data_IF_415120506847
#
_entry.id   IF_415120506847
#
_cell.length_a   1.000
_cell.length_b   1.000
_cell.length_c   1.000
_cell.angle_alpha   90.00
_cell.angle_beta   90.00
_cell.angle_gamma   90.00
#
_symmetry.space_group_name_H-M   'P 1'
#
loop_
_entity.id
_entity.type
_entity.pdbx_description
1 polymer ?
#
# COMPACT_ATOMS: atom_id res chain seq x y z
N UNK A 1 -13.83 6.17 4.13
CA UNK A 1 -15.05 6.10 2.94
C UNK A 1 -15.35 4.97 2.49
N UNK A 2 -16.60 3.71 2.47
CA UNK A 2 -16.68 2.66 1.84
C UNK A 2 -16.76 2.28 0.64
N UNK A 3 -15.58 1.41 0.46
CA UNK A 3 -15.16 1.25 -1.14
C UNK A 3 -14.33 1.72 -1.87
N UNK A 4 -13.68 2.80 -1.09
CA UNK A 4 -12.67 3.95 -1.68
C UNK A 4 -11.38 2.78 -1.17
N UNK A 5 -10.48 3.42 -2.38
CA UNK A 5 -9.21 2.39 -2.62
C UNK A 5 -8.12 3.05 -2.39
N UNK A 6 -6.84 2.90 -1.62
CA UNK A 6 -6.00 3.40 -1.54
C UNK A 6 -4.58 2.64 -1.48
N UNK A 7 -3.78 3.70 -1.97
CA UNK A 7 -2.49 3.21 -2.17
C UNK A 7 -1.79 3.27 -0.57
N UNK A 8 -1.63 2.00 -0.29
CA UNK A 8 -1.05 1.34 1.42
C UNK A 8 0.84 1.47 1.10
N UNK A 9 1.31 1.32 0.26
CA UNK A 9 2.54 0.90 -0.23
C UNK A 9 3.09 1.53 -1.78
N UNK A 10 3.98 2.09 -1.71
CA UNK A 10 4.87 2.25 -3.69
C UNK A 10 6.03 2.12 -3.02
N UNK A 11 6.48 1.34 -3.87
CA UNK A 11 7.98 1.38 -3.92
C UNK A 11 8.78 -0.05 -5.66
N UNK A 12 10.08 0.77 -5.33
CA UNK A 12 10.31 0.00 -6.85
C UNK A 12 9.91 -1.26 -7.21
N UNK A 13 9.34 -1.73 -7.72
CA UNK A 13 8.27 -2.80 -8.62
C UNK A 13 7.50 -3.45 -7.42
N UNK A 14 7.19 -3.23 -6.48
CA UNK A 14 5.85 -3.46 -5.82
C UNK A 14 5.12 -2.09 -5.37
N UNK A 15 3.63 -2.28 -5.90
CA UNK A 15 2.47 -1.68 -5.21
C UNK A 15 1.51 -2.32 -4.56
N UNK A 16 1.02 -1.81 -3.34
CA UNK A 16 0.01 -2.47 -2.85
C UNK A 16 -1.28 -1.61 -2.62
N UNK A 17 -2.38 -1.55 -2.87
CA UNK A 17 -3.18 -1.27 -2.63
C UNK A 17 -4.90 -1.86 -1.96
N UNK A 18 -5.18 -1.27 -1.20
CA UNK A 18 -6.64 -2.71 -0.53
C UNK A 18 -7.83 -1.37 -0.28
N UNK A 19 -9.02 -1.66 -0.65
CA UNK A 19 -10.31 -1.20 -0.58
C UNK A 19 -11.03 -1.32 1.23
N UNK A 20 -10.95 -0.45 1.38
CA UNK A 20 -11.72 0.03 3.24
C UNK A 20 -13.20 -0.28 3.45
N UNK A 21 -13.88 -0.48 4.32
CA UNK A 21 -15.16 -0.84 4.97
C UNK A 21 -15.13 -0.22 6.99
N UNK A 22 -16.01 0.74 7.01
CA UNK A 22 -15.55 1.12 8.59
C UNK A 22 -14.74 1.02 8.96
N UNK A 23 -13.46 1.07 8.84
CA UNK A 23 -11.84 1.05 9.09
C UNK A 23 -11.24 -0.19 8.64
N UNK A 24 -11.84 -1.24 8.04
CA UNK A 24 -11.51 -2.90 7.74
C UNK A 24 -11.05 -2.68 6.80
N UNK A 25 -9.79 -3.29 6.49
CA UNK A 25 -9.61 -3.53 4.84
C UNK A 25 -10.15 -4.93 4.62
N UNK A 26 -10.71 -4.51 3.07
CA UNK A 26 -11.62 -6.08 2.62
C UNK A 26 -10.84 -6.48 1.70
N UNK A 27 -10.15 -6.06 0.35
CA UNK A 27 -9.67 -6.57 -0.37
C UNK A 27 -7.99 -6.26 -0.85
N UNK A 28 -7.38 -6.80 -1.19
CA UNK A 28 -5.80 -6.57 -1.68
C UNK A 28 -5.75 -6.30 -2.83
N UNK A 29 -5.10 -5.41 -3.80
CA UNK A 29 -4.28 -5.53 -4.90
C UNK A 29 -2.66 -4.59 -4.63
N UNK A 30 -1.99 -6.10 -5.44
CA UNK A 30 -0.53 -5.99 -5.41
C UNK A 30 -0.50 -6.11 -6.66
N UNK A 31 0.38 -4.87 -7.51
CA UNK A 31 1.44 -4.85 -8.23
C UNK A 31 3.02 -5.50 -8.14
N UNK A 32 3.66 -6.61 -9.03
CA UNK A 32 4.34 -6.93 -8.28
C UNK A 32 5.38 -7.02 -10.21
N UNK A 33 5.85 -5.90 -10.27
CA UNK A 33 6.23 -5.58 -11.77
C UNK A 33 5.57 -5.90 -12.81
N UNK A 34 5.39 -6.99 -13.84
CA UNK A 34 3.73 -7.19 -14.23
C UNK A 34 2.85 -8.03 -13.82
N UNK A 35 3.54 -8.45 -13.07
CA UNK A 35 2.21 -9.54 -12.21
C UNK A 35 0.76 -9.03 -11.17
N UNK A 36 -0.09 -9.15 -11.21
CA UNK A 36 -1.19 -8.79 -10.38
C UNK A 36 -1.79 -10.07 -9.53
N UNK A 37 -1.60 -9.42 -8.34
CA UNK A 37 -1.96 -10.54 -7.11
C UNK A 37 -2.94 -9.36 -6.52
N UNK A 38 -4.87 -10.64 -6.85
CA UNK A 38 -5.82 -10.16 -5.89
C UNK A 38 -6.18 -10.89 -4.59
N UNK A 39 -6.42 -10.70 -3.47
CA UNK A 39 -6.50 -11.45 -2.29
C UNK A 39 -7.54 -10.32 -1.31
N UNK A 40 -9.11 -11.47 -1.48
CA UNK A 40 -10.49 -10.24 -0.91
C UNK A 40 -10.58 -11.40 0.23
N UNK A 41 -11.49 -10.91 1.29
CA UNK A 41 -11.52 -11.22 2.78
C UNK A 41 -12.62 -12.54 2.75
N UNK A 42 -12.93 -13.31 1.08
CA UNK A 42 -13.50 -13.99 1.33
C UNK A 42 -12.37 -15.20 1.46
N UNK A 43 -11.07 -15.17 1.18
CA UNK A 43 -10.04 -15.94 1.08
C UNK A 43 -9.96 -16.20 -0.59
N UNK A 44 -10.27 -15.27 -1.37
CA UNK A 44 -10.20 -15.99 -2.59
C UNK A 44 -9.04 -15.13 -3.07
N UNK A 45 -7.72 -15.72 -3.33
CA UNK A 45 -6.72 -15.47 -4.54
C UNK A 45 -6.82 -15.62 -6.16
N UNK A 46 -6.33 -14.24 -6.46
CA UNK A 46 -6.50 -14.56 -7.91
C UNK A 46 -4.93 -13.69 -8.41
N UNK A 47 -4.12 -14.65 -9.51
CA UNK A 47 -3.16 -13.94 -9.69
C UNK A 47 -3.49 -13.99 -11.68
N UNK A 48 -2.78 -12.73 -12.19
CA UNK A 48 -3.08 -12.22 -13.69
C UNK A 48 -4.37 -12.13 -13.61
N UNK A 49 -5.83 -12.28 -13.23
CA UNK A 49 -6.84 -12.62 -13.45
C UNK A 49 -7.27 -14.06 -13.09
N UNK A 50 -6.28 -14.97 -13.08
CA UNK A 50 -6.82 -16.41 -12.73
C UNK A 50 -6.87 -16.87 -10.88
N UNK A 51 -7.90 -17.43 -10.96
CA UNK A 51 -8.03 -17.56 -9.46
C UNK A 51 -7.36 -19.16 -8.93
N UNK A 52 -6.89 -18.87 -8.23
CA UNK A 52 -6.07 -19.96 -7.68
C UNK A 52 -6.79 -20.90 -6.25
N UNK A 53 -7.34 -21.79 -6.80
CA UNK A 53 -8.01 -22.70 -5.81
C UNK A 53 -7.94 -23.24 -4.87
N UNK A 54 -6.51 -23.64 -4.44
CA UNK A 54 -5.59 -24.71 -3.55
C UNK A 54 -4.24 -24.17 -3.13
N UNK A 55 -4.12 -24.50 -2.06
CA UNK A 55 -2.91 -24.08 -1.30
C UNK A 55 -1.45 -24.73 -2.44
N UNK A 56 -0.66 -24.03 -2.17
CA UNK A 56 0.86 -23.75 -3.09
C UNK A 56 1.43 -22.78 -3.06
N UNK A 57 2.35 -22.97 -4.15
CA UNK A 57 3.74 -21.43 -4.09
C UNK A 57 2.92 -21.31 -5.66
N UNK A 58 3.42 -20.34 -5.76
CA UNK A 58 2.76 -19.06 -7.26
C UNK A 58 3.66 -18.16 -7.60
N UNK A 59 4.28 -17.77 -8.84
CA UNK A 59 5.47 -17.13 -8.85
C UNK A 59 6.58 -17.04 -8.37
N UNK A 60 7.26 -18.55 -8.80
CA UNK A 60 8.43 -18.87 -8.35
C UNK A 60 8.91 -18.42 -7.28
N UNK A 61 7.48 -19.13 -5.92
CA UNK A 61 8.06 -19.07 -4.63
C UNK A 61 7.53 -17.97 -4.08
N UNK A 62 7.40 -16.63 -5.05
CA UNK A 62 6.95 -14.66 -4.57
C UNK A 62 5.73 -14.68 -3.71
N UNK A 63 5.07 -15.66 -4.18
CA UNK A 63 3.82 -15.74 -3.36
C UNK A 63 2.99 -17.61 -3.49
N UNK A 64 2.65 -17.46 -1.75
CA UNK A 64 2.67 -18.83 -1.34
C UNK A 64 1.23 -18.47 -0.65
N UNK A 65 -0.06 -19.78 -0.74
CA UNK A 65 -1.15 -19.56 0.05
C UNK A 65 -1.02 -20.46 0.69
N UNK A 66 -1.43 -20.75 2.24
CA UNK A 66 -2.15 -22.17 3.30
C UNK A 66 -3.31 -21.67 3.36
N UNK A 67 -4.09 -22.33 3.00
CA UNK A 67 -5.74 -22.09 3.68
C UNK A 67 -5.95 -20.48 3.11
N UNK A 68 -6.34 -19.67 4.32
CA UNK A 68 -7.22 -18.51 4.01
C UNK A 68 -5.94 -17.73 4.42
N UNK A 69 -4.71 -18.01 4.23
CA UNK A 69 -3.39 -16.74 4.58
C UNK A 69 -2.46 -16.88 3.22
N UNK A 70 -2.43 -15.48 2.59
CA UNK A 70 -1.67 -15.75 1.80
C UNK A 70 -0.28 -14.67 1.77
N UNK A 71 1.19 -15.58 1.58
CA UNK A 71 2.54 -14.74 1.50
C UNK A 71 2.87 -13.97 0.55
N UNK A 72 3.05 -12.75 0.29
CA UNK A 72 3.81 -12.60 -1.17
C UNK A 72 5.28 -12.10 -0.21
N UNK A 73 6.22 -12.45 -1.29
CA UNK A 73 7.66 -12.07 -0.85
C UNK A 73 7.97 -11.12 -2.11
N UNK A 74 8.55 -9.69 -2.14
CA UNK A 74 9.07 -9.08 -3.26
C UNK A 74 10.15 -8.12 -2.67
N UNK A 75 11.58 -8.60 -3.14
CA UNK A 75 12.66 -7.72 -2.60
C UNK A 75 12.69 -7.77 -1.19
N UNK A 76 12.98 -6.71 -0.56
CA UNK A 76 12.92 -6.20 0.96
C UNK A 76 11.59 -6.71 1.96
N UNK A 77 10.73 -7.23 1.14
CA UNK A 77 9.00 -6.66 2.28
C UNK A 77 8.81 -8.50 2.00
N UNK A 78 8.15 -8.52 2.94
CA UNK A 78 7.26 -9.77 3.37
C UNK A 78 5.81 -9.43 3.76
N UNK A 79 4.55 -9.64 3.27
CA UNK A 79 3.66 -9.32 3.48
C UNK A 79 2.74 -10.50 3.59
N UNK A 80 2.57 -10.68 5.12
CA UNK A 80 1.22 -11.94 5.16
C UNK A 80 -0.06 -11.50 5.14
N UNK A 81 -1.08 -12.14 4.70
CA UNK A 81 -2.65 -11.34 4.73
C UNK A 81 -3.32 -12.63 4.70
N UNK A 82 -4.51 -12.34 5.51
CA UNK A 82 -5.26 -13.34 6.44
C UNK A 82 -6.58 -13.23 6.21
N UNK A 83 -7.42 -13.54 5.55
CA UNK A 83 -8.97 -13.31 5.65
C UNK A 83 -9.05 -14.18 6.43
N UNK A 84 -10.16 -12.97 7.20
CA UNK A 84 -10.62 -13.22 9.04
C UNK A 84 -12.43 -13.35 8.76
N UNK A 85 -12.76 -14.67 8.66
CA UNK A 85 -14.23 -15.02 8.77
C UNK A 85 -14.87 -14.17 8.01
N UNK A 86 -14.47 -14.07 6.56
CA UNK A 86 -15.38 -13.41 5.69
C UNK A 86 -15.82 -11.89 6.09
N UNK A 87 -14.97 -11.17 7.06
CA UNK A 87 -15.08 -9.94 7.28
C UNK A 87 -14.31 -8.97 6.65
N UNK A 88 -13.51 -9.02 7.38
CA UNK A 88 -11.82 -8.20 7.02
C UNK A 88 -10.95 -8.76 6.72
N UNK A 89 -10.27 -8.61 6.33
CA UNK A 89 -8.39 -8.82 5.88
C UNK A 89 -7.40 -7.93 7.06
N UNK A 90 -6.81 -8.71 8.27
CA UNK A 90 -5.33 -8.91 8.46
C UNK A 90 -4.24 -8.81 7.68
N UNK A 91 -3.42 -7.92 8.28
CA UNK A 91 -2.42 -8.05 7.21
C UNK A 91 -0.96 -7.64 8.30
N UNK A 92 -0.17 -8.19 8.05
CA UNK A 92 1.16 -8.35 8.90
C UNK A 92 2.08 -7.78 7.42
N UNK A 93 3.01 -6.86 7.77
CA UNK A 93 3.93 -6.22 6.43
C UNK A 93 5.40 -6.16 7.43
N UNK A 94 6.65 -6.64 6.93
CA UNK A 94 7.75 -6.54 7.67
C UNK A 94 8.81 -5.91 6.28
N UNK A 95 9.92 -5.58 7.04
CA UNK A 95 10.97 -5.31 5.63
C UNK A 95 12.12 -4.99 7.16
N UNK A 96 13.46 -5.46 6.93
CA UNK A 96 14.80 -5.50 7.26
C UNK A 96 15.22 -4.22 7.04
N UNK A 97 15.20 -3.88 5.85
CA UNK A 97 15.57 -2.63 5.69
C UNK A 97 14.54 -2.02 4.07
N UNK A 98 13.88 -1.53 4.82
CA UNK A 98 12.80 -0.44 3.52
C UNK A 98 13.35 0.78 2.52
N UNK A 99 14.56 0.43 2.35
CA UNK A 99 15.23 1.01 1.35
C UNK A 99 16.39 0.57 1.26
N UNK A 100 16.85 -1.05 0.56
CA UNK A 100 17.89 -1.29 0.47
C UNK A 100 18.04 -1.49 -1.03
N UNK A 101 17.07 -1.19 -1.60
CA UNK A 101 17.59 -0.50 -3.12
C UNK A 101 17.80 0.94 -3.21
N UNK A 102 17.57 1.51 -2.40
CA UNK A 102 17.84 2.76 -2.81
C UNK A 102 16.55 4.04 -2.76
N UNK A 103 15.45 3.06 -3.09
CA UNK A 103 14.18 3.81 -3.23
C UNK A 103 13.61 4.05 -1.70
N UNK A 104 13.23 5.32 -1.56
CA UNK A 104 12.25 5.57 -0.24
C UNK A 104 10.63 4.66 -0.26
N UNK A 105 10.21 4.16 0.39
CA UNK A 105 8.50 3.68 0.26
C UNK A 105 7.32 4.69 0.79
N UNK A 106 6.79 4.84 0.00
CA UNK A 106 5.44 5.47 0.08
C UNK A 106 3.96 5.00 -0.06
N UNK A 107 3.25 5.75 -0.15
CA UNK A 107 1.71 4.91 0.23
C UNK A 107 1.66 5.30 1.68
N UNK A 108 0.39 4.95 2.36
CA UNK A 108 -0.16 5.34 3.82
C UNK A 108 0.85 4.17 4.68
N UNK A 109 1.47 3.01 4.63
CA UNK A 109 2.32 2.94 5.29
C UNK A 109 4.06 3.31 5.01
N UNK A 110 3.90 3.25 3.53
CA UNK A 110 5.73 4.13 3.58
C UNK A 110 5.56 5.22 4.43
N UNK A 111 4.47 5.76 5.00
CA UNK A 111 5.00 7.27 5.60
C UNK A 111 5.69 6.40 6.98
N UNK A 112 6.01 5.58 7.32
CA UNK A 112 6.45 4.79 8.61
C UNK A 112 7.60 4.37 8.12
N UNK A 113 7.72 4.27 6.67
CA UNK A 113 9.52 3.69 6.63
C UNK A 113 9.79 4.12 5.65
N UNK A 114 9.82 5.81 5.46
CA UNK A 114 10.30 6.82 5.01
C UNK A 114 11.68 7.36 4.99
N UNK A 115 12.08 6.72 6.13
CA UNK A 115 13.52 6.69 6.07
C UNK A 115 13.91 7.94 7.55
N UNK A 116 13.50 8.84 7.12
CA UNK A 116 13.50 10.31 8.27
C UNK A 116 14.09 9.73 9.86
N UNK A 117 13.99 8.60 10.49
CA UNK A 117 14.48 7.82 11.79
C UNK A 117 13.55 8.41 13.18
N UNK A 118 12.32 8.82 12.35
CA UNK A 118 11.03 9.21 13.36
C UNK A 118 9.66 8.15 13.36
N UNK A 119 9.42 7.63 14.12
CA UNK A 119 8.84 6.85 14.21
C UNK A 119 7.25 7.73 14.68
N UNK A 120 6.37 7.76 13.58
CA UNK A 120 5.27 8.80 13.19
C UNK A 120 3.82 7.91 13.94
N UNK A 121 3.21 8.20 14.99
CA UNK A 121 2.25 7.59 15.92
C UNK A 121 0.89 8.75 15.41
N UNK A 122 -0.18 7.97 14.65
CA UNK A 122 -1.57 8.47 14.15
C UNK A 122 -2.36 8.34 16.05
N UNK A 123 -3.17 9.65 15.94
CA UNK A 123 -3.99 9.48 16.64
C UNK A 123 -5.34 9.79 16.10
N UNK A 124 -6.46 8.96 16.70
CA UNK A 124 -7.60 8.65 15.62
C UNK A 124 -7.88 8.28 14.37
N UNK A 125 -9.00 8.91 13.54
CA UNK A 125 -8.95 8.24 11.99
C UNK A 125 -8.97 9.24 10.97
N UNK A 126 -8.40 9.84 11.25
CA UNK A 126 -7.65 11.25 10.66
C UNK A 126 -6.23 10.89 9.81
N UNK A 127 -5.41 10.31 10.25
CA UNK A 127 -4.02 10.18 9.75
C UNK A 127 -3.32 11.34 10.87
N UNK A 128 -3.81 12.09 12.15
CA UNK A 128 -3.29 13.44 12.56
C UNK A 128 -1.99 12.81 13.16
N UNK A 129 -0.87 13.32 13.12
CA UNK A 129 0.35 12.64 13.74
C UNK A 129 1.20 11.37 13.15
N UNK A 130 0.29 11.20 11.68
CA UNK A 130 1.01 10.44 11.15
C UNK A 130 1.29 10.68 9.70
N UNK A 131 0.36 11.13 8.91
CA UNK A 131 -0.03 11.55 7.60
C UNK A 131 1.00 13.03 7.41
N UNK A 132 1.83 12.63 6.40
CA UNK A 132 2.62 13.93 5.95
C UNK A 132 1.38 14.53 4.55
N UNK A 133 0.92 15.93 4.63
CA UNK A 133 0.14 17.07 3.77
C UNK A 133 1.11 17.02 2.80
N UNK A 134 0.71 17.83 1.34
CA UNK A 134 1.53 18.27 0.23
C UNK A 134 2.34 19.45 0.57
N UNK A 135 2.04 20.28 1.72
CA UNK A 135 2.94 21.14 2.07
C UNK A 135 4.59 20.78 3.35
N UNK A 136 4.50 19.35 3.39
CA UNK A 136 4.88 18.89 4.50
C UNK A 136 4.91 18.66 5.41
N UNK A 137 3.31 19.50 5.81
CA UNK A 137 3.26 19.84 7.14
C UNK A 137 2.41 18.01 7.94
N UNK A 138 2.26 18.10 8.79
CA UNK A 138 1.50 16.72 9.51
C UNK A 138 -0.17 16.97 9.33
N UNK A 139 -0.55 16.16 9.22
CA UNK A 139 -2.31 16.25 9.13
C UNK A 139 -2.35 16.20 10.44
N UNK A 140 -3.51 17.54 10.39
CA UNK A 140 -4.51 17.46 11.83
C UNK A 140 -5.79 17.46 11.97
N UNK A 141 -6.35 17.39 12.99
CA UNK A 141 -7.20 16.93 13.51
C UNK A 141 -8.55 17.36 12.42
N UNK A 142 -9.31 16.41 12.00
CA UNK A 142 -10.31 16.35 10.74
C UNK A 142 -10.08 17.13 9.84
N UNK A 143 -8.72 16.56 9.08
CA UNK A 143 -7.94 16.90 8.06
C UNK A 143 -8.43 14.89 7.59
N UNK A 144 -8.58 15.65 6.19
CA UNK A 144 -8.68 14.28 5.50
C UNK A 144 -7.60 13.76 4.42
N UNK A 145 -6.49 14.22 5.18
CA UNK A 145 -5.43 13.98 4.13
C UNK A 145 -4.93 12.80 3.67
N UNK A 146 -5.61 11.39 4.19
CA UNK A 146 -5.54 10.18 3.81
C UNK A 146 -6.49 9.92 2.59
N UNK A 147 -6.99 11.01 2.04
CA UNK A 147 -7.87 10.87 0.99
C UNK A 147 -6.36 11.14 -0.29
N UNK A 148 -5.30 12.07 -0.06
CA UNK A 148 -4.13 11.98 -0.86
C UNK A 148 -3.66 10.50 -1.63
N UNK A 149 -3.97 9.67 -0.59
CA UNK A 149 -3.71 8.49 -1.15
C UNK A 149 -4.41 7.49 -1.92
N UNK A 150 -6.05 8.37 -2.05
CA UNK A 150 -6.70 7.25 -3.10
C UNK A 150 -6.59 6.91 -4.51
N UNK A 151 -7.07 5.79 -4.81
CA UNK A 151 -6.50 5.73 -6.22
C UNK A 151 -7.72 4.81 -6.63
N UNK A 152 -7.79 5.26 -8.21
CA UNK A 152 -8.85 4.26 -9.31
C UNK A 152 -9.19 3.21 -8.76
N UNK A 153 -8.29 2.34 -8.51
CA UNK A 153 -8.20 0.53 -8.33
C UNK A 153 -7.87 -0.33 -7.79
N UNK A 154 -7.97 -1.43 -7.30
CA UNK A 154 -6.44 -1.86 -6.75
C UNK A 154 -5.55 -2.56 -7.44
N UNK A 155 -5.44 -2.26 -8.45
CA UNK A 155 -4.17 -2.58 -9.67
C UNK A 155 -4.07 -0.59 -10.26
N UNK A 156 -3.98 0.01 -9.91
CA UNK A 156 -3.59 1.11 -10.03
C UNK A 156 -2.66 1.53 -9.88
N UNK A 157 -1.18 1.79 -10.74
CA UNK A 157 -0.19 2.21 -10.59
C UNK A 157 0.17 3.49 -10.46
N UNK A 158 -1.02 4.73 -11.06
CA UNK A 158 -0.97 6.16 -11.80
C UNK A 158 -0.73 6.54 -10.49
N UNK A 159 -0.47 6.67 -9.37
CA UNK A 159 -0.32 6.89 -7.73
C UNK A 159 0.25 8.38 -7.96
N UNK A 160 -0.06 9.29 -8.05
CA UNK A 160 0.62 10.65 -8.41
C UNK A 160 0.71 11.56 -7.21
N UNK A 161 0.37 11.33 -6.15
CA UNK A 161 0.76 12.08 -4.57
C UNK A 161 1.42 11.50 -3.83
N UNK A 162 2.62 11.90 -3.30
CA UNK A 162 3.73 11.12 -2.46
C UNK A 162 4.65 10.22 -3.69
N UNK A 163 4.49 10.30 -4.84
CA UNK A 163 5.09 9.30 -5.36
C UNK A 163 6.72 9.74 -5.65
N UNK A 164 8.07 8.89 -5.17
CA UNK A 164 8.94 9.23 -4.99
C UNK A 164 10.07 8.66 -6.04
N UNK A 165 9.29 7.70 -7.63
CA UNK A 165 10.21 7.32 -8.14
C UNK A 165 10.80 8.11 -9.21
N UNK A 166 10.39 9.63 -8.64
CA UNK A 166 11.93 10.18 -9.54
C UNK A 166 12.77 10.96 -8.74
N UNK A 167 12.84 10.60 -7.36
CA UNK A 167 13.62 11.37 -6.31
C UNK A 167 14.64 11.12 -6.22
N UNK A 168 15.53 11.62 -7.17
CA UNK A 168 17.35 11.51 -6.98
C UNK A 168 17.73 12.12 -5.26
N UNK A 169 18.95 11.18 -4.71
CA UNK A 169 19.46 11.15 -3.25
C UNK A 169 19.94 12.33 -3.27
N UNK A 170 19.66 13.64 -3.10
CA UNK A 170 20.48 14.97 -3.01
C UNK A 170 19.77 15.75 -1.91
N UNK A 171 18.70 14.80 -0.87
CA UNK A 171 18.53 15.89 -0.07
C UNK A 171 17.34 16.89 -0.24
N UNK A 172 16.98 17.04 -1.33
CA UNK A 172 16.13 17.72 -1.64
C UNK A 172 14.67 17.40 -1.21
N UNK A 173 13.61 17.52 -0.72
CA UNK A 173 12.63 17.27 -0.58
C UNK A 173 11.86 17.19 -1.51
N UNK A 174 11.45 15.44 -1.67
CA UNK A 174 10.50 16.12 -2.70
C UNK A 174 8.89 16.84 -2.72
N UNK A 175 9.46 17.91 -3.38
CA UNK A 175 8.11 18.79 -4.30
C UNK A 175 6.84 17.82 -3.98
N UNK A 176 5.63 17.80 -3.64
CA UNK A 176 4.46 17.45 -4.42
C UNK A 176 3.95 18.31 -5.86
N UNK A 177 3.89 17.52 -7.23
CA UNK A 177 3.58 17.97 -8.09
C UNK A 177 2.13 17.86 -8.15
N UNK A 178 1.56 18.65 -7.54
CA UNK A 178 0.06 18.72 -7.79
C UNK A 178 -0.72 18.41 -8.39
N UNK A 179 -1.67 17.11 -8.59
CA UNK A 179 -2.08 16.65 -9.14
C UNK A 179 -2.90 17.66 -10.43
N UNK A 180 -2.70 17.18 -11.79
CA UNK A 180 -3.56 17.98 -12.70
C UNK A 180 -4.70 17.26 -13.01
N UNK A 181 -5.66 17.64 -11.98
CA UNK A 181 -7.00 17.58 -12.10
C UNK A 181 -7.38 18.28 -13.13
N UNK A 182 -7.72 17.64 -14.38
CA UNK A 182 -8.45 18.44 -15.34
C UNK A 182 -10.11 18.49 -14.61
N UNK A 183 -10.10 19.73 -14.09
CA UNK A 183 -11.43 19.96 -13.55
C UNK A 183 -12.28 20.07 -14.76
N UNK A 184 -13.39 19.23 -14.83
CA UNK A 184 -14.76 19.30 -15.58
C UNK A 184 -14.86 18.22 -16.09
#
# INVERSE_FOLDING_TARGET
>A
DNGAVYNLLSDKGIQVNSTFNNNFMQDFGITLGQDQIAFDKAGKLTINGEEQKGDGEFLNGKVSRKGNQVTVQSGEYTMKMAAVQNRYMNIDFTSDNAAADGVMPHGLWGQSADGDGKARRGSGFDGTGAIERLDGTMAKKGDKTYQLYEVNGLFDTGFANFNRFNGGFTGVPATPVAAQGNGE
#
